data_IF_263447452529
#
_entry.id   IF_263447452529
#
_cell.length_a   1.000
_cell.length_b   1.000
_cell.length_c   1.000
_cell.angle_alpha   90.00
_cell.angle_beta   90.00
_cell.angle_gamma   90.00
#
_symmetry.space_group_name_H-M   'P 1'
#
loop_
_entity.id
_entity.type
_entity.pdbx_description
1 polymer ?
#
# COMPACT_ATOMS: atom_id res chain seq x y z
N UNK A 1 11.98 -15.96 2.13
CA UNK A 1 11.58 -14.52 2.93
C UNK A 1 10.02 -14.11 2.16
N UNK A 2 9.01 -13.54 2.42
CA UNK A 2 7.95 -13.26 1.98
C UNK A 2 8.19 -12.29 0.62
N UNK A 3 7.35 -12.71 -0.34
CA UNK A 3 8.23 -11.04 -1.15
C UNK A 3 7.16 -9.74 -0.83
N UNK A 4 7.69 -8.61 -1.19
CA UNK A 4 7.42 -7.33 -0.61
C UNK A 4 5.94 -6.94 -1.31
N UNK A 5 5.57 -7.82 -2.04
CA UNK A 5 4.15 -7.65 -2.77
C UNK A 5 3.35 -8.38 -2.10
N UNK A 6 3.52 -9.56 -1.52
CA UNK A 6 2.65 -10.54 -0.89
C UNK A 6 2.71 -10.03 0.22
N UNK A 7 3.57 -9.40 1.22
CA UNK A 7 3.92 -8.37 2.60
C UNK A 7 2.62 -7.45 2.73
N UNK A 8 2.86 -6.41 1.24
CA UNK A 8 1.99 -5.34 1.16
C UNK A 8 0.42 -5.93 0.99
N UNK A 9 0.75 -6.94 0.02
CA UNK A 9 -1.03 -7.37 0.30
C UNK A 9 -1.52 -7.73 1.26
N UNK A 10 -0.60 -8.34 2.24
CA UNK A 10 -1.33 -8.99 3.47
C UNK A 10 -1.77 -7.57 4.13
N UNK A 11 -1.12 -6.89 4.49
CA UNK A 11 -0.89 -5.44 5.25
C UNK A 11 -2.29 -5.01 4.75
N UNK A 12 -2.33 -4.83 3.43
CA UNK A 12 -3.42 -3.79 2.21
C UNK A 12 -4.76 -4.53 2.67
N UNK A 13 -5.07 -6.06 2.91
CA UNK A 13 -6.57 -7.13 2.91
C UNK A 13 -6.61 -6.92 4.20
N UNK A 14 -5.46 -6.19 5.19
CA UNK A 14 -5.73 -6.30 6.84
C UNK A 14 -6.21 -4.97 7.48
N UNK A 15 -5.90 -3.90 6.31
CA UNK A 15 -6.16 -2.56 6.99
C UNK A 15 -5.95 -0.96 6.37
N UNK A 16 -5.58 -1.24 5.34
CA UNK A 16 -5.30 0.21 4.63
C UNK A 16 -6.29 0.56 3.97
N UNK A 17 -7.46 -0.18 3.43
CA UNK A 17 -8.03 0.26 3.21
C UNK A 17 -8.66 1.60 3.85
N UNK A 18 -8.81 1.71 5.30
CA UNK A 18 -8.60 2.95 6.06
C UNK A 18 -7.80 4.64 5.57
N UNK A 19 -6.57 4.10 5.84
CA UNK A 19 -5.78 5.21 5.56
C UNK A 19 -5.81 5.93 4.66
N UNK A 20 -6.07 5.12 3.06
CA UNK A 20 -6.36 5.70 1.62
C UNK A 20 -7.26 5.89 1.30
N UNK A 21 -8.53 5.57 2.00
CA UNK A 21 -10.52 5.88 1.99
C UNK A 21 -10.22 7.52 2.99
N UNK A 22 -9.53 7.61 3.99
CA UNK A 22 -9.36 9.04 4.71
C UNK A 22 -8.94 9.93 4.34
N UNK A 23 -7.07 9.57 3.51
CA UNK A 23 -6.45 10.63 2.91
C UNK A 23 -6.63 11.00 1.43
N UNK A 24 -7.61 9.99 0.92
CA UNK A 24 -7.61 10.01 -0.86
C UNK A 24 -9.38 10.72 -1.16
N UNK A 25 -10.16 10.55 0.08
CA UNK A 25 -11.28 11.20 0.01
C UNK A 25 -11.46 12.75 0.01
N UNK A 26 -10.51 12.94 1.06
CA UNK A 26 -10.34 14.87 1.51
C UNK A 26 -10.00 15.58 -0.01
N UNK A 27 -9.36 15.00 -0.73
CA UNK A 27 -9.31 15.92 -1.82
C UNK A 27 -10.39 15.46 -2.96
N UNK A 28 -11.87 16.39 -2.94
CA UNK A 28 -13.00 15.92 -3.61
C UNK A 28 -13.00 15.58 -5.21
N UNK A 29 -13.90 14.37 -5.53
CA UNK A 29 -14.58 14.11 -6.77
C UNK A 29 -14.38 12.78 -7.11
N UNK A 30 -14.32 11.92 -6.22
CA UNK A 30 -15.09 10.44 -6.90
C UNK A 30 -15.57 9.62 -5.96
N UNK A 31 -16.66 9.79 -6.46
CA UNK A 31 -17.73 8.99 -6.44
C UNK A 31 -17.90 7.55 -5.79
N UNK A 32 -17.67 6.47 -4.89
CA UNK A 32 -17.33 5.34 -4.89
C UNK A 32 -18.52 4.29 -4.17
N UNK A 33 -19.95 4.18 -4.64
CA UNK A 33 -20.81 3.75 -4.37
C UNK A 33 -20.54 2.32 -5.17
N UNK A 34 -19.96 1.60 -3.76
CA UNK A 34 -19.93 -0.09 -4.44
C UNK A 34 -18.82 -0.43 -3.57
N UNK A 35 -18.55 -0.37 -2.00
CA UNK A 35 -17.56 -0.98 -1.21
C UNK A 35 -18.48 -1.61 0.15
N UNK A 36 -19.14 -2.70 -0.38
CA UNK A 36 -19.87 -3.39 0.37
C UNK A 36 -18.77 -4.71 1.35
N UNK A 37 -18.61 -3.98 2.33
CA UNK A 37 -18.31 -5.34 3.28
C UNK A 37 -17.38 -6.41 2.74
N UNK A 38 -16.00 -6.66 2.58
CA UNK A 38 -15.51 -7.86 2.88
C UNK A 38 -15.07 -8.36 4.21
N UNK A 39 -16.17 -9.02 4.93
CA UNK A 39 -15.99 -9.52 6.06
C UNK A 39 -15.08 -10.11 5.87
N UNK A 40 -13.64 -9.74 7.21
CA UNK A 40 -12.64 -10.73 6.96
C UNK A 40 -13.24 -11.82 8.43
N UNK A 41 -12.81 -12.72 8.41
CA UNK A 41 -12.97 -13.98 9.05
C UNK A 41 -11.94 -13.96 10.11
N UNK A 42 -12.21 -13.61 11.54
CA UNK A 42 -11.06 -12.94 12.57
C UNK A 42 -11.33 -14.42 13.66
N UNK A 43 -10.50 -15.47 12.32
CA UNK A 43 -9.95 -16.74 12.75
C UNK A 43 -8.79 -16.79 13.76
N UNK A 44 -8.96 -16.46 15.18
CA UNK A 44 -7.94 -17.07 15.80
C UNK A 44 -6.24 -15.99 16.03
N UNK A 45 -6.32 -14.47 15.73
CA UNK A 45 -5.07 -13.96 16.09
C UNK A 45 -4.94 -13.53 17.69
N UNK A 46 -3.66 -13.86 18.31
CA UNK A 46 -3.43 -13.49 19.48
C UNK A 46 -2.92 -11.73 19.68
N UNK A 47 -2.83 -11.78 20.66
CA UNK A 47 -2.27 -10.45 21.77
C UNK A 47 -0.95 -9.73 20.73
N UNK A 48 -0.03 -10.67 20.91
CA UNK A 48 1.14 -10.36 20.01
C UNK A 48 1.06 -10.46 18.79
N UNK A 49 0.19 -11.14 17.84
CA UNK A 49 -0.09 -10.73 16.50
C UNK A 49 -0.53 -9.40 16.23
N UNK A 50 -1.53 -9.31 16.90
CA UNK A 50 -2.13 -7.55 16.65
C UNK A 50 -1.08 -6.82 17.02
N UNK A 51 -0.08 -6.63 17.77
CA UNK A 51 0.98 -5.70 18.64
C UNK A 51 2.09 -5.63 17.21
N UNK A 52 2.43 -6.80 16.90
CA UNK A 52 3.50 -6.86 15.64
C UNK A 52 2.70 -6.42 14.34
N UNK A 53 1.05 -6.64 13.74
CA UNK A 53 0.84 -6.39 12.70
C UNK A 53 0.36 -4.37 12.76
N UNK A 54 0.39 -3.98 13.99
CA UNK A 54 0.50 -2.41 14.48
C UNK A 54 1.24 -1.94 13.94
N UNK A 55 2.44 -3.09 14.33
CA UNK A 55 4.11 -2.15 14.15
C UNK A 55 4.42 -2.55 12.46
N UNK A 56 3.87 -3.26 11.99
CA UNK A 56 4.46 -3.45 10.48
C UNK A 56 3.66 -2.62 9.56
N UNK A 57 2.65 -1.93 9.96
CA UNK A 57 1.58 -1.53 9.77
C UNK A 57 2.25 0.11 9.56
N UNK A 58 2.51 0.62 11.01
CA UNK A 58 3.21 1.78 11.54
C UNK A 58 4.35 2.32 10.25
N UNK A 59 5.46 1.03 10.14
CA UNK A 59 6.64 1.04 9.32
C UNK A 59 6.65 1.68 7.91
N UNK A 60 5.40 0.64 7.42
CA UNK A 60 4.72 0.67 6.13
C UNK A 60 4.00 2.47 5.74
N UNK A 61 3.65 3.12 7.21
CA UNK A 61 2.93 4.40 7.07
C UNK A 61 3.81 5.30 6.76
N UNK A 62 4.88 5.03 7.90
CA UNK A 62 6.25 6.05 7.58
C UNK A 62 7.05 5.99 6.40
N UNK A 63 7.07 4.60 6.01
CA UNK A 63 7.49 4.64 4.69
C UNK A 63 7.07 5.31 3.33
N UNK A 64 5.85 5.09 3.41
CA UNK A 64 4.74 5.50 2.31
C UNK A 64 4.82 7.53 2.16
N UNK A 65 5.02 7.82 3.71
CA UNK A 65 5.06 9.46 3.60
C UNK A 65 6.83 9.74 3.32
N UNK A 66 8.11 9.34 2.68
CA UNK A 66 9.37 9.54 2.60
C UNK A 66 8.66 9.71 1.12
N UNK A 67 7.66 9.61 0.19
CA UNK A 67 7.44 9.18 -1.18
C UNK A 67 6.40 10.22 -1.70
N UNK A 68 7.08 10.97 -2.67
CA UNK A 68 6.17 12.47 -3.42
C UNK A 68 4.54 11.77 -3.58
N UNK A 69 3.48 12.41 -2.89
CA UNK A 69 2.03 11.96 -3.67
C UNK A 69 2.08 10.88 -4.84
N UNK A 70 2.61 11.60 -5.97
CA UNK A 70 2.53 10.96 -7.51
C UNK A 70 3.56 9.32 -7.12
N UNK A 71 4.43 9.55 -6.26
CA UNK A 71 4.68 8.03 -6.29
C UNK A 71 3.82 7.06 -5.38
N UNK A 72 3.05 7.80 -4.03
CA UNK A 72 2.09 7.26 -3.51
C UNK A 72 0.89 6.66 -4.38
N UNK A 73 0.51 7.25 -4.96
CA UNK A 73 -0.31 6.86 -5.92
C UNK A 73 -0.09 5.60 -6.40
N UNK A 74 1.11 5.64 -7.00
CA UNK A 74 1.39 4.15 -8.47
C UNK A 74 1.51 3.07 -7.20
N UNK A 75 2.28 3.08 -6.12
CA UNK A 75 2.24 2.23 -5.44
C UNK A 75 0.81 1.62 -4.65
N UNK A 76 -0.07 2.47 -4.37
CA UNK A 76 -1.65 2.49 -4.15
C UNK A 76 -2.11 1.53 -5.11
N UNK A 77 -2.03 2.15 -6.31
CA UNK A 77 -3.14 1.24 -7.19
C UNK A 77 -2.23 -0.03 -7.49
N UNK A 78 -1.12 -0.06 -7.41
CA UNK A 78 -0.66 -1.34 -8.25
C UNK A 78 -0.57 -2.33 -6.84
N UNK A 79 -0.52 -2.03 -5.39
CA UNK A 79 -0.71 -3.06 -3.73
C UNK A 79 -1.61 -3.10 -3.64
N UNK A 80 -2.65 -1.60 -3.73
CA UNK A 80 -3.82 -1.90 -2.73
C UNK A 80 -5.23 -2.73 -3.60
N UNK A 81 -4.66 -1.66 -5.00
CA UNK A 81 -6.20 -2.03 -5.88
C UNK A 81 -5.83 -3.07 -6.63
N UNK A 82 -4.87 -3.42 -6.55
CA UNK A 82 -4.61 -4.86 -7.87
C UNK A 82 -4.50 -4.50 -8.91
N UNK A 83 -4.33 -3.11 -9.39
CA UNK A 83 -4.38 -2.57 -10.92
C UNK A 83 -3.29 -3.55 -11.44
N UNK A 84 -3.12 -3.38 -12.85
CA UNK A 84 -2.31 -3.93 -13.97
C UNK A 84 -1.54 -2.82 -14.18
N UNK A 85 -0.23 -2.64 -14.89
CA UNK A 85 0.88 -1.78 -15.32
C UNK A 85 -0.13 -0.37 -16.53
N UNK A 86 -1.18 -1.39 -17.12
CA UNK A 86 -2.26 -1.24 -18.41
C UNK A 86 -3.14 -0.51 -17.48
N UNK A 87 -3.53 -0.58 -16.61
CA UNK A 87 -4.86 0.13 -15.69
C UNK A 87 -4.45 1.42 -15.33
N UNK A 88 -3.37 0.96 -15.03
CA UNK A 88 -2.38 2.09 -14.08
C UNK A 88 -1.99 3.43 -15.24
N UNK A 89 -1.63 3.26 -16.31
CA UNK A 89 -1.57 3.97 -17.31
C UNK A 89 -2.45 4.80 -17.89
N UNK A 90 -3.60 4.19 -18.18
CA UNK A 90 -4.99 4.65 -18.55
C UNK A 90 -5.30 5.28 -17.03
N UNK A 91 -5.24 5.22 -16.16
CA UNK A 91 -5.71 6.16 -15.33
C UNK A 91 -4.87 7.43 -14.89
N UNK A 92 -3.63 7.28 -15.21
CA UNK A 92 -2.41 8.23 -14.62
C UNK A 92 -1.77 9.05 -16.22
N UNK A 93 -2.43 8.63 -16.87
CA UNK A 93 -1.84 9.32 -18.51
C UNK A 93 -0.44 8.81 -19.04
N UNK A 94 -0.32 7.88 -18.25
CA UNK A 94 1.46 7.75 -18.22
C UNK A 94 2.04 6.11 -19.44
N UNK A 95 2.95 6.09 -20.31
CA UNK A 95 2.57 4.95 -20.94
C UNK A 95 3.02 3.67 -19.60
N UNK A 96 2.67 2.80 -20.28
CA UNK A 96 2.69 1.06 -19.29
C UNK A 96 4.23 1.11 -18.97
N UNK A 97 4.50 1.24 -19.89
CA UNK A 97 6.61 1.14 -20.33
C UNK A 97 6.82 1.91 -18.98
N UNK A 98 6.91 3.10 -18.57
CA UNK A 98 7.16 3.84 -17.95
C UNK A 98 6.47 3.68 -16.14
N UNK A 99 5.64 3.37 -16.17
CA UNK A 99 4.20 2.92 -15.21
C UNK A 99 5.30 1.64 -14.26
N UNK A 100 5.64 0.58 -15.24
CA UNK A 100 6.22 -0.18 -14.97
C UNK A 100 7.96 -0.13 -14.67
N UNK A 101 8.84 0.74 -15.28
CA UNK A 101 9.93 0.93 -14.62
C UNK A 101 9.89 1.89 -13.57
N UNK A 102 8.52 2.91 -13.31
CA UNK A 102 8.30 3.65 -12.06
C UNK A 102 8.20 2.81 -11.10
N UNK A 103 6.94 1.62 -11.09
CA UNK A 103 6.95 0.83 -10.09
C UNK A 103 8.19 0.25 -9.58
N UNK A 104 9.03 -0.72 -10.78
CA UNK A 104 10.51 -1.08 -9.98
C UNK A 104 11.07 -0.15 -9.21
N UNK A 105 10.89 0.35 -9.33
CA UNK A 105 12.00 2.02 -9.07
C UNK A 105 11.21 2.14 -7.13
N UNK A 106 10.32 2.42 -7.39
CA UNK A 106 9.40 2.61 -6.00
C UNK A 106 9.37 1.52 -5.23
N UNK A 107 9.17 -0.12 -5.78
CA UNK A 107 9.47 -1.08 -5.24
C UNK A 107 10.84 -1.20 -4.58
N UNK A 108 11.95 -0.74 -5.30
CA UNK A 108 13.24 -1.09 -4.74
C UNK A 108 13.49 -0.15 -3.67
N UNK A 109 12.97 1.16 -3.61
CA UNK A 109 13.06 2.04 -2.69
C UNK A 109 12.12 2.05 -1.34
N UNK A 110 10.88 1.61 -1.99
CA UNK A 110 10.31 0.79 -0.68
C UNK A 110 10.70 0.35 0.51
N UNK A 111 11.60 -1.22 0.12
CA UNK A 111 12.48 -2.54 0.17
C UNK A 111 13.14 -1.61 1.65
N UNK A 112 13.84 -0.82 0.82
CA UNK A 112 15.38 0.18 1.65
C UNK A 112 14.76 1.06 2.41
N UNK A 113 13.96 1.59 2.42
CA UNK A 113 12.92 2.59 3.74
C UNK A 113 12.52 1.54 4.68
N UNK A 114 11.92 0.64 3.97
CA UNK A 114 11.10 -0.39 5.05
C UNK A 114 12.38 -1.08 6.28
N UNK A 115 13.23 -1.71 5.51
CA UNK A 115 15.03 -2.26 6.48
C UNK A 115 14.89 -0.96 7.11
N UNK A 116 15.22 0.22 6.89
CA UNK A 116 15.86 1.21 7.19
C UNK A 116 15.19 1.39 8.68
N UNK A 117 14.02 1.40 8.64
CA UNK A 117 12.86 1.90 9.77
C UNK A 117 13.26 0.41 10.74
N UNK A 118 13.24 -0.78 9.85
CA UNK A 118 13.15 -1.88 10.94
C UNK A 118 14.33 -1.85 11.87
N UNK A 119 15.76 -1.43 10.97
CA UNK A 119 17.14 -1.09 11.69
C UNK A 119 16.81 -0.20 13.18
N UNK A 120 16.22 0.76 12.49
CA UNK A 120 16.22 1.77 13.87
C UNK A 120 15.43 1.49 15.00
N UNK A 121 14.60 0.88 14.76
CA UNK A 121 13.43 0.61 16.50
C UNK A 121 14.12 -0.50 17.35
N UNK A 122 15.64 -0.81 16.86
CA UNK A 122 16.55 -1.65 17.52
C UNK A 122 17.38 -0.75 17.94
#
# INVERSE_FOLDING_TARGET
GVSLGVWLYKIARNNLNDYFRKTIRSNKNVSLTGLESVIIDESAETLDDKIIRSDEESILYTALKRFKKSDQYLIYYKFFEDMSNKEIAEKTGLSETNVGTKLHRLRTKLKKIIVELENNEH
#
